data_IF_445216523476
#
_entry.id   IF_445216523476
#
_cell.length_a   1.000
_cell.length_b   1.000
_cell.length_c   1.000
_cell.angle_alpha   90.00
_cell.angle_beta   90.00
_cell.angle_gamma   90.00
#
_symmetry.space_group_name_H-M   'P 1'
#
loop_
_entity.id
_entity.type
_entity.pdbx_description
1 polymer ?
#
# COMPACT_ATOMS: atom_id res chain seq x y z
N UNK A 1 1.87 -7.88 12.84
CA UNK A 1 0.31 -7.49 12.46
C UNK A 1 -0.32 -8.55 11.29
N UNK A 2 -1.90 -9.01 11.97
CA UNK A 2 -2.20 -9.91 10.82
C UNK A 2 -2.33 -9.51 9.33
N UNK A 3 -2.42 -10.26 8.41
CA UNK A 3 -2.40 -9.95 6.93
C UNK A 3 -3.95 -9.32 7.22
N UNK A 4 -3.61 -8.49 6.21
CA UNK A 4 -4.92 -7.15 5.69
C UNK A 4 -5.19 -7.94 4.37
N UNK A 5 -6.47 -8.27 4.18
CA UNK A 5 -7.81 -9.13 3.19
C UNK A 5 -7.33 -7.26 2.20
N UNK A 6 -7.07 -7.85 1.04
CA UNK A 6 -6.98 -6.81 -0.28
C UNK A 6 -7.66 -7.36 -1.29
N UNK A 7 -9.29 -6.78 -1.18
CA UNK A 7 -10.00 -7.02 -2.80
C UNK A 7 -9.98 -6.03 -4.08
N UNK A 8 -9.66 -6.17 -5.03
CA UNK A 8 -9.85 -5.77 -6.38
C UNK A 8 -11.22 -5.72 -6.76
N UNK A 9 -12.60 -4.29 -7.06
CA UNK A 9 -12.60 -4.87 -7.97
C UNK A 9 -12.88 -4.24 -9.29
N UNK A 10 -12.24 -5.03 -10.67
CA UNK A 10 -11.64 -4.66 -11.36
C UNK A 10 -12.04 -3.73 -12.54
N UNK A 11 -13.67 -3.67 -12.58
CA UNK A 11 -14.40 -2.78 -13.63
C UNK A 11 -14.44 -1.14 -13.22
N UNK A 12 -13.98 -0.62 -14.12
CA UNK A 12 -13.93 0.93 -14.20
C UNK A 12 -14.75 1.65 -14.22
N UNK A 13 -16.33 1.19 -14.50
CA UNK A 13 -17.34 1.79 -15.01
C UNK A 13 -17.76 2.26 -13.43
N UNK A 14 -18.18 3.56 -13.41
CA UNK A 14 -18.51 4.20 -11.65
C UNK A 14 -19.91 3.67 -12.22
N UNK A 15 -20.44 3.01 -11.73
CA UNK A 15 -21.85 2.55 -11.73
C UNK A 15 -22.23 2.18 -10.52
N UNK A 16 -23.15 2.87 -10.18
CA UNK A 16 -24.26 2.51 -8.58
C UNK A 16 -24.03 1.22 -8.70
N UNK A 17 -23.99 -0.21 -9.24
CA UNK A 17 -23.60 -1.29 -9.49
C UNK A 17 -22.70 -1.77 -9.02
N UNK A 18 -21.33 -1.52 -9.50
CA UNK A 18 -20.06 -1.56 -8.69
C UNK A 18 -19.98 -1.09 -6.97
N UNK A 19 -20.17 0.09 -7.17
CA UNK A 19 -19.74 0.62 -5.20
C UNK A 19 -20.98 -0.21 -4.87
N UNK A 20 -22.31 -0.65 -4.73
CA UNK A 20 -23.60 -1.37 -4.59
C UNK A 20 -22.11 -2.96 -3.92
N UNK A 21 -21.89 -3.49 -4.77
CA UNK A 21 -20.63 -4.19 -4.90
C UNK A 21 -19.63 -4.24 -3.54
N UNK A 22 -18.66 -3.69 -4.05
CA UNK A 22 -17.86 -3.25 -3.18
C UNK A 22 -18.43 -2.81 -1.41
N UNK A 23 -19.20 -2.15 -1.44
CA UNK A 23 -20.09 -2.51 -0.15
C UNK A 23 -20.43 -3.68 0.39
N UNK A 24 -20.99 -4.77 -0.63
CA UNK A 24 -21.74 -5.85 -0.58
C UNK A 24 -20.36 -6.58 0.30
N UNK A 25 -19.39 -6.51 -0.77
CA UNK A 25 -17.96 -7.50 -0.16
C UNK A 25 -17.47 -6.69 1.28
N UNK A 26 -17.56 -5.59 1.64
CA UNK A 26 -17.40 -5.00 3.03
C UNK A 26 -18.35 -5.60 3.92
N UNK A 27 -19.68 -5.70 4.01
CA UNK A 27 -20.43 -6.25 4.71
C UNK A 27 -20.14 -8.08 5.02
N UNK A 28 -19.89 -7.97 4.08
CA UNK A 28 -19.47 -9.84 4.03
C UNK A 28 -18.00 -10.34 4.71
N UNK A 29 -17.20 -9.40 4.75
CA UNK A 29 -16.31 -9.03 5.05
C UNK A 29 -15.99 -8.80 6.80
N UNK A 30 -16.74 -8.21 6.98
CA UNK A 30 -17.18 -7.54 8.39
C UNK A 30 -18.14 -8.43 9.16
N UNK A 31 -19.15 -9.81 8.66
CA UNK A 31 -19.43 -10.52 9.27
C UNK A 31 -18.21 -11.55 9.62
N UNK A 32 -17.43 -11.82 8.27
CA UNK A 32 -16.32 -12.70 8.75
C UNK A 32 -14.96 -12.53 9.39
N UNK A 33 -14.52 -11.45 9.68
CA UNK A 33 -13.84 -10.81 10.38
C UNK A 33 -14.12 -10.38 11.54
N UNK A 34 -15.36 -10.59 11.93
CA UNK A 34 -16.57 -9.91 13.16
C UNK A 34 -15.78 -8.36 13.46
N UNK A 35 -15.89 -7.34 12.23
CA UNK A 35 -15.04 -6.13 12.64
C UNK A 35 -16.94 -5.41 12.31
N UNK A 36 -16.56 -4.56 13.63
CA UNK A 36 -18.08 -3.21 13.86
C UNK A 36 -17.88 -2.21 12.56
N UNK A 37 -16.80 -1.69 11.98
CA UNK A 37 -16.66 -0.67 11.47
C UNK A 37 -16.28 -1.01 9.93
N UNK A 38 -16.99 0.18 9.36
CA UNK A 38 -16.70 -0.21 7.47
C UNK A 38 -16.25 1.54 7.24
N UNK A 39 -15.59 1.83 6.75
CA UNK A 39 -14.84 3.13 6.18
C UNK A 39 -15.11 3.58 4.50
N UNK A 40 -16.12 3.94 4.58
CA UNK A 40 -16.22 4.33 2.68
C UNK A 40 -15.60 5.68 2.59
N UNK A 41 -14.61 5.62 1.62
CA UNK A 41 -13.53 6.63 1.40
C UNK A 41 -13.74 7.39 0.23
N UNK A 42 -14.19 8.54 0.13
CA UNK A 42 -13.81 9.04 -1.80
C UNK A 42 -12.71 10.05 -1.92
N UNK A 43 -12.56 10.69 -2.74
CA UNK A 43 -11.38 11.34 -3.19
C UNK A 43 -11.65 12.05 -2.31
N UNK A 44 -12.41 13.23 -2.61
CA UNK A 44 -13.13 14.47 -2.01
C UNK A 44 -14.59 14.74 -1.62
N UNK A 45 -15.36 15.41 -1.25
CA UNK A 45 -16.40 15.70 -0.65
C UNK A 45 -17.51 16.02 -2.02
N UNK A 46 -17.20 16.69 -3.11
CA UNK A 46 -17.73 16.55 -4.49
C UNK A 46 -17.75 15.08 -5.00
N UNK A 47 -17.15 14.26 -4.54
CA UNK A 47 -17.33 12.90 -5.43
C UNK A 47 -18.24 11.98 -4.32
N UNK A 48 -18.26 12.44 -3.26
CA UNK A 48 -19.59 11.88 -2.39
C UNK A 48 -20.77 12.49 -2.66
N UNK A 49 -20.77 13.47 -3.07
CA UNK A 49 -22.48 14.24 -3.95
C UNK A 49 -22.06 13.92 -5.10
N UNK A 50 -21.91 12.54 -5.98
CA UNK A 50 -21.49 12.73 -7.02
C UNK A 50 -23.08 11.50 -7.03
N UNK A 51 -24.01 11.24 -8.98
CA UNK A 51 -24.92 10.76 -8.73
C UNK A 51 -24.76 9.21 -8.50
N UNK A 52 -23.41 8.79 -8.96
CA UNK A 52 -23.38 7.21 -8.46
C UNK A 52 -23.21 7.15 -7.21
N UNK A 53 -23.18 7.76 -6.51
CA UNK A 53 -22.71 7.25 -4.66
C UNK A 53 -24.03 7.52 -4.30
N UNK A 54 -24.38 8.57 -4.87
CA UNK A 54 -25.78 9.30 -4.28
C UNK A 54 -26.83 7.76 -4.82
N UNK A 55 -27.05 7.39 -6.14
CA UNK A 55 -27.75 5.82 -6.37
C UNK A 55 -27.44 5.13 -5.92
N UNK A 56 -26.58 4.84 -5.16
CA UNK A 56 -25.86 3.57 -4.75
C UNK A 56 -26.53 3.52 -3.14
N UNK A 57 -25.91 4.43 -2.71
CA UNK A 57 -26.45 4.47 -0.93
C UNK A 57 -28.26 4.90 -0.83
N UNK A 58 -28.87 5.17 -1.57
CA UNK A 58 -30.22 5.99 -1.30
C UNK A 58 -29.99 7.19 -0.90
N UNK A 59 -30.84 8.24 -0.72
CA UNK A 59 -30.77 9.56 -0.43
C UNK A 59 -30.46 9.73 1.25
N UNK A 60 -31.19 8.80 1.98
CA UNK A 60 -31.05 8.90 3.32
C UNK A 60 -29.72 8.40 3.75
N UNK A 61 -29.40 7.73 3.05
CA UNK A 61 -27.50 7.18 3.63
C UNK A 61 -26.91 8.58 3.29
N UNK A 62 -27.01 8.53 1.60
CA UNK A 62 -26.33 10.02 1.40
C UNK A 62 -26.11 11.13 2.28
N UNK A 63 -27.60 11.54 2.46
CA UNK A 63 -27.68 12.18 3.45
C UNK A 63 -26.85 12.27 5.03
N UNK A 64 -27.43 11.29 5.47
CA UNK A 64 -26.08 10.96 6.80
C UNK A 64 -24.79 10.94 6.69
N UNK A 65 -24.48 10.54 5.30
CA UNK A 65 -22.79 10.03 5.23
C UNK A 65 -22.37 11.93 5.01
N UNK A 66 -23.04 12.80 4.26
CA UNK A 66 -22.67 14.21 4.11
C UNK A 66 -23.09 15.23 5.57
N UNK A 67 -23.65 14.66 6.23
CA UNK A 67 -23.73 15.36 7.62
C UNK A 67 -22.24 14.72 8.59
N UNK A 68 -21.51 13.36 8.04
CA UNK A 68 -20.73 12.74 8.96
C UNK A 68 -21.00 12.00 10.41
N UNK A 69 -22.82 11.45 9.70
CA UNK A 69 -23.40 10.13 10.57
C UNK A 69 -23.21 8.79 10.08
N UNK A 70 -23.26 8.00 10.85
CA UNK A 70 -22.79 6.64 10.60
C UNK A 70 -24.13 5.68 10.00
N UNK A 71 -24.14 4.76 9.05
CA UNK A 71 -24.88 4.33 8.30
C UNK A 71 -25.15 2.47 8.79
N UNK A 72 -26.32 1.96 9.24
CA UNK A 72 -25.84 0.80 9.71
C UNK A 72 -26.24 -0.15 8.69
N UNK A 73 -25.18 -1.41 8.53
CA UNK A 73 -25.36 -2.09 7.58
C UNK A 73 -25.96 -3.52 7.66
N UNK A 74 -26.54 -4.67 7.20
CA UNK A 74 -27.12 -5.64 7.25
C UNK A 74 -26.05 -6.63 8.28
N UNK A 75 -25.31 -6.39 8.19
CA UNK A 75 -24.39 -6.82 9.25
C UNK A 75 -24.05 -6.74 10.16
N UNK A 76 -24.90 -5.66 10.87
CA UNK A 76 -25.08 -4.46 11.71
C UNK A 76 -23.55 -4.18 11.95
N UNK A 77 -22.62 -3.91 11.01
CA UNK A 77 -21.35 -2.88 11.14
C UNK A 77 -21.76 -1.30 10.39
N UNK A 78 -21.08 -0.48 11.16
CA UNK A 78 -21.39 0.94 11.17
C UNK A 78 -20.69 1.37 9.83
N UNK A 79 -21.14 1.92 8.84
CA UNK A 79 -20.10 2.55 7.66
C UNK A 79 -20.50 4.18 7.98
N UNK A 80 -19.30 4.84 7.99
CA UNK A 80 -19.08 6.00 8.07
C UNK A 80 -18.12 6.53 6.62
N UNK A 81 -18.69 7.60 6.27
CA UNK A 81 -17.89 8.16 4.97
C UNK A 81 -16.72 9.37 5.49
N UNK A 82 -15.24 9.02 4.50
CA UNK A 82 -14.38 9.87 4.95
C UNK A 82 -14.26 10.21 3.35
N UNK A 83 -13.59 11.10 3.33
CA UNK A 83 -12.68 11.83 2.21
C UNK A 83 -11.10 11.07 2.62
N UNK A 84 -10.30 11.12 1.25
CA UNK A 84 -9.08 11.37 1.37
C UNK A 84 -8.24 12.32 2.30
N UNK A 85 -8.73 13.49 2.56
CA UNK A 85 -8.28 14.40 3.41
C UNK A 85 -8.80 13.91 4.75
N UNK A 86 -9.85 13.47 5.34
CA UNK A 86 -10.70 13.42 6.51
C UNK A 86 -9.87 11.84 6.68
N UNK A 87 -9.84 11.14 6.43
CA UNK A 87 -9.18 9.83 6.84
C UNK A 87 -8.01 9.94 7.45
N UNK A 88 -7.80 10.77 9.11
CA UNK A 88 -6.64 10.63 9.62
C UNK A 88 -6.30 9.32 10.20
N UNK A 89 -7.04 8.31 11.07
CA UNK A 89 -6.87 7.49 12.23
C UNK A 89 -7.63 6.30 11.65
N UNK A 90 -7.67 5.13 12.10
CA UNK A 90 -8.33 4.33 12.25
C UNK A 90 -7.87 3.26 13.82
N UNK A 91 -8.99 3.69 14.66
CA UNK A 91 -8.89 3.50 16.16
C UNK A 91 -9.49 2.18 16.13
N UNK A 92 -10.19 1.30 15.65
CA UNK A 92 -10.37 0.27 15.66
C UNK A 92 -10.33 -0.93 14.60
N UNK A 93 -10.36 -2.08 14.24
CA UNK A 93 -10.59 -2.86 12.95
C UNK A 93 -11.45 -2.27 12.51
N UNK A 94 -11.08 -2.53 10.99
CA UNK A 94 -11.86 -1.33 10.07
C UNK A 94 -11.61 -2.50 9.05
N UNK A 95 -13.56 -2.54 8.09
CA UNK A 95 -12.82 -2.82 6.54
C UNK A 95 -13.18 -1.46 5.95
N UNK A 96 -12.27 -0.93 4.96
CA UNK A 96 -11.78 0.21 4.05
C UNK A 96 -12.81 -0.16 2.61
N UNK A 97 -13.62 0.67 2.51
CA UNK A 97 -14.34 0.68 0.62
C UNK A 97 -13.42 1.90 0.35
N UNK A 98 -12.55 1.55 -0.49
CA UNK A 98 -11.87 3.11 -1.27
C UNK A 98 -12.48 3.13 -2.96
N UNK A 99 -13.76 4.13 -2.93
CA UNK A 99 -14.48 4.12 -3.99
C UNK A 99 -13.60 5.43 -4.77
N UNK A 100 -13.12 5.25 -6.06
CA UNK A 100 -13.11 6.18 -7.29
C UNK A 100 -11.25 5.77 -6.67
N UNK A 101 -10.70 4.93 -6.29
CA UNK A 101 -9.54 4.78 -6.03
C UNK A 101 -8.32 5.60 -6.95
N UNK A 102 -7.63 5.92 -6.33
CA UNK A 102 -6.30 6.18 -7.02
C UNK A 102 -4.97 5.75 -6.08
N UNK A 103 -3.78 5.93 -6.65
CA UNK A 103 -2.86 5.39 -5.98
C UNK A 103 -2.47 5.60 -4.74
N UNK A 104 -1.90 6.98 -4.87
CA UNK A 104 -2.28 7.82 -3.54
C UNK A 104 -3.40 8.01 -2.45
N UNK A 105 -4.58 7.42 -2.55
CA UNK A 105 -5.37 6.95 -2.03
C UNK A 105 -4.86 5.42 -1.65
N UNK A 106 -4.93 4.86 -1.96
CA UNK A 106 -4.18 3.33 -1.58
C UNK A 106 -3.13 3.34 -0.55
N UNK A 107 -2.08 3.85 -0.95
CA UNK A 107 -0.97 4.33 -0.38
C UNK A 107 -1.23 4.79 0.98
N UNK A 108 -2.25 6.00 1.16
CA UNK A 108 -2.74 6.37 2.32
C UNK A 108 -3.27 5.32 3.42
N UNK A 109 -4.26 4.95 2.67
CA UNK A 109 -4.88 3.72 3.30
C UNK A 109 -4.56 2.69 4.00
N UNK A 110 -3.48 1.89 3.10
CA UNK A 110 -2.43 1.45 3.64
C UNK A 110 -1.32 1.41 4.86
N UNK A 111 -1.24 2.73 4.95
CA UNK A 111 -0.19 3.23 6.15
C UNK A 111 -1.45 3.41 7.22
N UNK A 112 -2.83 3.19 7.64
CA UNK A 112 -3.29 3.17 8.27
C UNK A 112 -3.40 2.23 9.39
N UNK A 113 -2.97 2.30 10.78
CA UNK A 113 -3.17 0.93 11.66
C UNK A 113 -4.93 0.36 12.11
N UNK A 114 -4.67 -1.00 12.19
CA UNK A 114 -6.19 -1.23 12.26
C UNK A 114 -7.11 -1.40 11.39
N UNK A 115 -6.62 -1.38 9.82
CA UNK A 115 -7.23 -2.03 8.69
C UNK A 115 -7.21 -3.42 8.72
N UNK A 116 -8.63 -3.87 8.68
CA UNK A 116 -8.11 -5.45 8.42
C UNK A 116 -8.69 -5.84 7.41
N UNK A 117 -9.03 -4.90 6.17
CA UNK A 117 -9.08 -5.33 4.87
C UNK A 117 -9.20 -3.72 3.87
N UNK A 118 -9.33 -4.19 2.91
CA UNK A 118 -9.39 -3.17 1.66
C UNK A 118 -9.72 -3.91 0.60
N UNK A 119 -10.91 -3.22 0.01
CA UNK A 119 -12.27 -3.42 -0.87
C UNK A 119 -12.03 -1.80 -1.81
N UNK A 120 -11.05 -2.36 -2.79
CA UNK A 120 -10.49 -1.24 -4.10
C UNK A 120 -11.28 -1.06 -4.75
N UNK A 121 -11.99 0.05 -5.59
CA UNK A 121 -12.59 -0.04 -6.66
C UNK A 121 -12.06 1.94 -7.25
N UNK A 122 -11.71 1.33 -8.65
CA UNK A 122 -10.71 2.20 -9.11
C UNK A 122 -11.59 3.24 -10.26
N UNK A 123 -11.30 4.59 -10.03
CA UNK A 123 -11.45 5.61 -10.83
C UNK A 123 -11.53 5.02 -12.39
N UNK A 124 -10.25 4.68 -12.75
CA UNK A 124 -9.98 4.52 -14.22
C UNK A 124 -8.92 3.49 -14.48
N UNK A 125 -8.82 2.19 -15.67
CA UNK A 125 -7.98 1.49 -15.70
C UNK A 125 -6.31 1.94 -15.62
N UNK A 126 -5.71 1.13 -14.99
CA UNK A 126 -4.26 1.62 -14.77
C UNK A 126 -4.17 2.64 -13.16
N UNK A 127 -4.90 2.87 -12.98
CA UNK A 127 -5.07 3.84 -11.53
C UNK A 127 -4.36 3.48 -10.73
N UNK A 128 -4.68 2.33 -10.32
CA UNK A 128 -3.91 1.68 -8.74
C UNK A 128 -2.69 0.68 -9.46
N UNK A 129 -2.37 0.33 -10.58
CA UNK A 129 -1.16 -0.86 -10.86
C UNK A 129 -0.13 -0.72 -10.15
N UNK A 130 0.72 0.18 -9.32
CA UNK A 130 1.32 -0.38 -8.48
C UNK A 130 0.95 -0.73 -7.37
N UNK A 131 -0.45 -0.41 -7.18
CA UNK A 131 -0.34 -1.30 -5.72
C UNK A 131 -1.22 -2.58 -6.02
N UNK A 132 -1.95 -2.64 -7.18
CA UNK A 132 -1.80 -4.36 -7.59
C UNK A 132 -0.86 -4.74 -7.58
N UNK A 133 0.65 -4.40 -8.25
CA UNK A 133 1.63 -4.92 -8.52
C UNK A 133 1.90 -5.39 -7.29
N UNK A 134 2.37 -4.27 -6.17
CA UNK A 134 2.83 -4.52 -4.42
C UNK A 134 2.21 -5.22 -3.88
N UNK A 135 0.76 -5.49 -3.70
CA UNK A 135 0.00 -6.22 -2.90
C UNK A 135 -0.54 -7.80 -3.55
N UNK A 136 -0.57 -7.85 -4.82
CA UNK A 136 -1.52 -8.91 -5.62
C UNK A 136 -2.75 -9.61 -5.18
N UNK A 137 -4.00 -8.34 -4.51
CA UNK A 137 -5.10 -8.54 -4.43
C UNK A 137 -5.56 -9.27 -4.73
N UNK A 138 -6.61 -9.76 -4.37
CA UNK A 138 -7.98 -11.14 -4.50
C UNK A 138 -8.64 -9.88 -5.80
N UNK A 139 -8.93 -10.57 -6.90
CA UNK A 139 -9.35 -10.20 -8.28
C UNK A 139 -11.22 -10.67 -8.04
N UNK A 140 -11.88 -9.43 -7.80
CA UNK A 140 -13.62 -10.12 -7.50
C UNK A 140 -13.55 -10.85 -9.00
N UNK A 141 -14.45 -11.49 -8.62
CA UNK A 141 -15.17 -11.94 -10.22
C UNK A 141 -14.13 -13.04 -11.38
N UNK A 142 -12.62 -12.85 -10.86
CA UNK A 142 -12.08 -13.77 -11.18
C UNK A 142 -11.50 -14.92 -10.18
N UNK A 143 -11.24 -16.32 -10.22
CA UNK A 143 -10.68 -17.27 -10.11
C UNK A 143 -9.69 -16.64 -9.17
N UNK A 144 -8.74 -17.47 -8.15
CA UNK A 144 -8.20 -16.70 -7.12
C UNK A 144 -6.75 -17.71 -7.84
N UNK A 145 -6.01 -16.90 -8.43
CA UNK A 145 -4.92 -17.01 -9.12
C UNK A 145 -3.80 -17.54 -8.07
N UNK A 146 -3.40 -18.96 -7.88
CA UNK A 146 -2.13 -18.80 -6.99
C UNK A 146 -1.56 -18.17 -6.94
N UNK A 147 -0.99 -16.81 -6.79
CA UNK A 147 0.14 -15.41 -6.83
C UNK A 147 0.83 -16.17 -6.15
N UNK A 148 1.93 -17.29 -7.31
CA UNK A 148 3.34 -17.24 -6.19
C UNK A 148 3.56 -15.67 -5.98
N UNK A 149 4.30 -15.66 -4.65
CA UNK A 149 4.75 -14.63 -4.05
C UNK A 149 5.93 -13.98 -4.81
N UNK A 150 5.50 -13.29 -5.86
CA UNK A 150 6.26 -12.61 -6.85
C UNK A 150 8.16 -11.73 -5.87
N UNK A 151 8.84 -12.33 -6.03
CA UNK A 151 9.69 -11.59 -5.04
C UNK A 151 9.88 -10.36 -5.83
N UNK A 152 9.54 -9.17 -5.33
CA UNK A 152 9.13 -7.98 -5.55
C UNK A 152 10.79 -7.22 -6.39
N UNK A 153 11.66 -7.88 -5.16
CA UNK A 153 13.45 -7.64 -5.83
C UNK A 153 13.70 -9.24 -6.56
N UNK A 154 14.48 -8.95 -7.97
CA UNK A 154 14.62 -10.32 -8.46
C UNK A 154 15.99 -11.16 -7.85
N UNK A 155 16.92 -9.78 -7.33
CA UNK A 155 17.95 -9.88 -6.67
C UNK A 155 18.01 -10.61 -5.28
N UNK A 156 18.34 -11.96 -4.61
CA UNK A 156 17.50 -12.23 -3.51
C UNK A 156 18.90 -11.36 -2.53
N UNK A 157 20.33 -10.78 -2.72
CA UNK A 157 21.13 -10.38 -2.14
C UNK A 157 20.76 -8.94 -2.27
N UNK A 158 20.19 -8.14 -2.73
CA UNK A 158 19.19 -6.87 -3.15
C UNK A 158 18.30 -7.03 -2.26
N UNK A 159 17.46 -7.51 -2.07
CA UNK A 159 15.98 -8.07 -1.14
C UNK A 159 16.80 -8.55 0.27
N UNK A 160 17.87 -8.80 0.63
CA UNK A 160 18.42 -9.20 2.18
C UNK A 160 19.49 -8.24 2.69
N UNK A 161 19.82 -7.41 1.75
CA UNK A 161 20.82 -5.98 2.02
C UNK A 161 19.25 -4.59 2.19
N UNK A 162 17.75 -5.24 1.70
CA UNK A 162 16.87 -4.29 1.95
C UNK A 162 16.32 -4.64 2.94
N UNK A 163 16.37 -6.08 3.76
CA UNK A 163 15.73 -6.25 5.27
C UNK A 163 16.58 -6.01 6.16
N UNK A 164 17.93 -6.00 5.76
CA UNK A 164 19.13 -5.06 6.63
C UNK A 164 19.11 -4.14 6.73
N UNK A 165 18.39 -3.41 5.66
CA UNK A 165 18.19 -1.62 5.78
C UNK A 165 16.74 -1.50 6.91
N UNK A 166 15.63 -1.98 6.49
CA UNK A 166 14.82 -1.84 7.27
C UNK A 166 14.61 -2.57 8.57
N UNK A 167 15.55 -3.14 9.21
CA UNK A 167 16.07 -3.29 10.51
C UNK A 167 16.83 -2.41 11.49
N UNK A 168 17.51 -1.40 10.29
CA UNK A 168 18.18 0.00 10.98
C UNK A 168 17.35 1.42 10.88
N UNK A 169 16.41 1.27 10.12
CA UNK A 169 15.85 2.24 9.85
C UNK A 169 14.38 2.61 10.45
N UNK A 170 14.41 3.92 10.91
CA UNK A 170 12.77 3.96 11.13
C UNK A 170 11.40 4.40 10.61
N UNK A 171 10.92 3.03 10.51
CA UNK A 171 9.68 2.94 9.10
C UNK A 171 8.71 3.45 9.93
N UNK A 172 8.67 4.38 10.76
CA UNK A 172 7.16 4.57 11.29
C UNK A 172 6.83 6.33 10.63
N UNK A 173 8.22 7.11 10.36
CA UNK A 173 7.86 7.90 9.78
C UNK A 173 7.73 8.13 8.25
N UNK A 174 6.96 9.33 7.88
CA UNK A 174 7.04 9.07 6.07
C UNK A 174 8.16 10.09 5.64
N UNK A 175 9.29 10.26 6.02
CA UNK A 175 10.40 11.04 6.10
C UNK A 175 11.91 10.13 6.67
N UNK A 176 12.81 9.63 5.85
CA UNK A 176 13.84 9.23 6.08
C UNK A 176 14.64 10.17 6.89
N UNK A 177 15.00 10.22 8.22
CA UNK A 177 15.70 11.32 8.85
C UNK A 177 17.37 11.22 8.60
N UNK A 178 18.08 11.66 7.86
CA UNK A 178 19.42 12.03 7.66
C UNK A 178 20.44 11.05 7.55
N UNK A 179 20.22 10.30 8.95
CA UNK A 179 21.09 9.05 9.56
C UNK A 179 20.54 7.88 8.62
N UNK A 180 19.16 7.86 8.41
CA UNK A 180 18.96 6.70 7.99
C UNK A 180 18.86 6.46 6.03
N UNK A 181 18.43 7.86 5.78
CA UNK A 181 18.95 8.39 4.32
C UNK A 181 21.06 7.89 4.06
N UNK A 182 21.31 7.94 5.04
CA UNK A 182 23.12 7.72 4.89
C UNK A 182 23.37 6.32 4.75
N UNK A 183 22.61 5.47 5.60
CA UNK A 183 22.95 4.24 5.37
C UNK A 183 22.27 3.45 4.79
N UNK A 184 20.95 4.19 4.05
CA UNK A 184 20.50 3.89 2.92
C UNK A 184 21.20 4.29 1.68
N UNK A 185 21.77 5.05 1.39
CA UNK A 185 23.13 5.23 0.61
C UNK A 185 24.32 4.49 0.65
N UNK A 186 24.37 4.56 1.87
CA UNK A 186 25.62 3.33 1.84
C UNK A 186 25.36 2.19 1.52
N UNK A 187 24.34 0.97 2.23
CA UNK A 187 23.68 -0.18 1.59
C UNK A 187 23.45 -0.52 0.11
N UNK A 188 23.22 0.83 -1.23
CA UNK A 188 23.27 0.92 -2.11
C UNK A 188 24.37 1.08 -3.06
N UNK A 189 25.01 2.00 -2.06
CA UNK A 189 26.47 2.05 -3.24
C UNK A 189 27.42 0.64 -2.95
N UNK A 190 27.48 -0.25 -1.70
CA UNK A 190 27.78 -1.58 -1.54
C UNK A 190 27.47 -2.39 -2.66
N UNK A 191 26.11 -2.52 -2.51
CA UNK A 191 25.42 -3.77 -3.48
C UNK A 191 26.01 -3.19 -5.62
N UNK A 192 25.71 -1.91 -5.74
CA UNK A 192 26.20 -1.40 -7.06
C UNK A 192 27.94 -1.53 -7.03
N UNK A 193 28.42 -1.56 -6.23
CA UNK A 193 30.50 -1.72 -6.22
C UNK A 193 30.75 -3.08 -6.54
N UNK A 194 29.17 -4.05 -5.84
CA UNK A 194 29.44 -5.18 -6.40
C UNK A 194 28.43 -5.37 -7.71
N UNK A 195 27.92 -4.39 -8.36
CA UNK A 195 27.58 -4.91 -9.50
C UNK A 195 26.13 -5.56 -9.26
N UNK A 196 25.68 -5.25 -8.70
CA UNK A 196 23.94 -5.41 -8.43
C UNK A 196 23.25 -4.72 -9.04
N UNK A 197 22.12 -4.82 -9.41
CA UNK A 197 21.00 -3.91 -9.68
C UNK A 197 20.15 -4.36 -9.64
N UNK A 198 18.69 -3.85 -9.65
CA UNK A 198 17.56 -3.80 -9.66
C UNK A 198 16.93 -2.60 -9.90
N UNK A 199 15.67 -2.24 -10.57
CA UNK A 199 14.56 -1.40 -10.81
C UNK A 199 14.02 -0.56 -9.47
N UNK A 200 14.27 0.66 -9.51
CA UNK A 200 14.09 1.51 -8.09
C UNK A 200 13.03 1.11 -7.97
N UNK A 201 11.44 1.19 -9.36
CA UNK A 201 10.18 0.83 -8.70
C UNK A 201 9.87 -0.47 -7.77
N UNK A 202 10.80 -1.56 -8.11
CA UNK A 202 10.74 -2.76 -7.75
C UNK A 202 10.88 -2.25 -5.88
N UNK A 203 12.77 -1.63 -5.85
CA UNK A 203 12.76 -0.80 -4.43
C UNK A 203 11.67 -0.73 -3.53
N UNK A 204 11.02 0.18 -4.31
CA UNK A 204 9.99 0.81 -3.92
C UNK A 204 8.80 0.09 -3.43
N UNK A 205 8.21 -1.26 -4.17
CA UNK A 205 7.46 -1.66 -3.96
C UNK A 205 7.65 -2.51 -2.75
N UNK A 206 8.84 -2.81 -2.91
CA UNK A 206 8.97 -4.16 -1.72
C UNK A 206 8.78 -3.26 -0.27
N UNK A 207 9.87 -2.17 -0.08
CA UNK A 207 9.66 -0.82 0.34
C UNK A 207 7.99 -0.88 1.59
N UNK A 208 7.49 -0.90 0.81
CA UNK A 208 6.12 -0.45 1.08
C UNK A 208 5.44 -2.08 1.82
N UNK A 209 5.66 -3.01 0.87
CA UNK A 209 5.24 -4.29 1.51
C UNK A 209 5.68 -4.50 2.31
N UNK A 210 6.97 -4.11 2.53
CA UNK A 210 7.52 -4.21 4.16
C UNK A 210 7.40 -3.27 5.36
N UNK A 211 6.26 -2.43 5.25
CA UNK A 211 5.83 -1.78 6.16
C UNK A 211 6.54 -0.86 6.35
N UNK A 212 7.45 -0.01 4.85
CA UNK A 212 7.84 1.13 4.97
C UNK A 212 6.40 2.34 4.73
N UNK A 213 6.19 3.52 5.26
CA UNK A 213 5.39 4.75 4.52
C UNK A 213 5.68 5.08 3.08
N UNK A 214 4.68 5.31 2.41
CA UNK A 214 5.18 5.54 0.85
C UNK A 214 6.24 6.58 0.29
N UNK A 215 6.04 7.53 1.21
CA UNK A 215 6.57 8.78 0.87
C UNK A 215 8.21 8.43 1.16
N UNK A 216 8.76 7.89 2.59
CA UNK A 216 9.80 6.94 3.21
C UNK A 216 10.10 6.02 1.56
N UNK A 217 9.47 5.24 1.58
CA UNK A 217 9.74 4.44 0.16
C UNK A 217 10.55 5.10 -1.53
N UNK A 218 9.43 6.56 -1.26
CA UNK A 218 9.74 7.21 -2.10
C UNK A 218 10.98 7.65 -2.62
N UNK A 219 11.59 8.12 -1.49
CA UNK A 219 12.82 8.77 -1.53
C UNK A 219 13.81 7.59 -1.28
N UNK A 220 13.49 6.26 -0.74
CA UNK A 220 14.37 5.58 -1.00
C UNK A 220 14.87 4.73 -2.46
N UNK A 221 13.54 5.12 -3.05
CA UNK A 221 13.42 4.59 -4.64
C UNK A 221 14.31 5.84 -5.39
N UNK A 222 14.09 7.15 -5.08
CA UNK A 222 15.08 8.13 -5.50
C UNK A 222 16.17 7.61 -5.50
N UNK A 223 16.85 7.81 -4.34
CA UNK A 223 18.57 6.58 -3.94
C UNK A 223 18.89 5.62 -4.78
N UNK A 224 18.04 4.78 -4.75
CA UNK A 224 18.18 3.52 -5.53
C UNK A 224 18.44 3.63 -6.83
N UNK A 225 17.41 5.05 -7.07
CA UNK A 225 17.96 5.17 -8.67
C UNK A 225 18.99 6.10 -9.52
N UNK A 226 19.54 6.99 -8.29
CA UNK A 226 20.67 7.64 -8.40
C UNK A 226 21.76 6.41 -8.08
N UNK A 227 22.35 5.44 -7.39
CA UNK A 227 23.15 4.71 -6.85
C UNK A 227 23.56 3.71 -8.28
N UNK A 228 22.35 3.28 -8.57
CA UNK A 228 22.27 2.34 -9.32
C UNK A 228 22.25 2.51 -10.88
N UNK A 229 22.22 4.18 -10.91
CA UNK A 229 22.65 4.68 -12.56
C UNK A 229 23.90 5.38 -12.07
N UNK A 230 24.28 5.06 -11.65
CA UNK A 230 26.28 5.78 -11.44
C UNK A 230 26.97 4.89 -12.52
N UNK A 231 27.42 5.66 -13.12
CA UNK A 231 28.62 4.90 -14.55
C UNK A 231 29.51 4.39 -14.12
N UNK A 232 30.12 4.91 -13.19
CA UNK A 232 31.97 4.67 -12.09
C UNK A 232 30.74 3.58 -10.74
N UNK A 233 32.45 2.56 -10.46
CA UNK A 233 31.86 1.97 -9.38
C UNK A 233 31.99 3.31 -8.22
N UNK A 234 31.10 3.18 -7.48
CA UNK A 234 30.80 4.38 -6.34
C UNK A 234 32.53 4.09 -5.12
N UNK A 235 32.70 4.75 -4.65
CA UNK A 235 33.97 4.93 -3.26
C UNK A 235 33.12 4.53 -2.00
N UNK A 236 33.26 3.72 -1.38
CA UNK A 236 32.98 3.03 -0.28
C UNK A 236 34.36 3.56 0.78
N UNK A 237 33.69 4.20 1.81
CA UNK A 237 34.77 4.97 2.84
C UNK A 237 35.20 4.02 3.88
N UNK A 238 34.73 2.69 4.35
CA UNK A 238 35.28 1.65 4.49
C UNK A 238 34.92 0.47 4.32
N UNK A 239 35.88 0.15 3.46
CA UNK A 239 35.79 -1.26 2.72
C UNK A 239 35.92 -2.43 3.70
N UNK A 240 36.24 -2.62 5.05
CA UNK A 240 36.26 -4.01 5.62
C UNK A 240 34.94 -4.01 5.86
N UNK A 241 34.25 -3.15 6.63
CA UNK A 241 32.87 -3.06 7.04
C UNK A 241 31.80 -3.15 5.90
N UNK A 242 32.22 -2.92 4.91
CA UNK A 242 31.07 -3.20 3.41
C UNK A 242 31.25 -4.71 3.35
N UNK A 243 32.80 -5.32 3.28
CA UNK A 243 32.59 -6.67 3.08
C UNK A 243 32.10 -7.55 3.82
N UNK A 244 32.08 -7.44 4.91
CA UNK A 244 31.25 -7.72 5.90
C UNK A 244 29.96 -8.03 5.93
N UNK A 245 29.25 -6.56 6.08
CA UNK A 245 27.87 -6.89 5.54
C UNK A 245 27.47 -7.61 4.11
N UNK A 246 28.49 -7.50 3.69
CA UNK A 246 27.75 -7.80 1.87
C UNK A 246 28.06 -9.98 1.85
N UNK A 247 29.00 -10.20 2.87
CA UNK A 247 29.15 -11.62 3.27
C UNK A 247 27.75 -11.92 4.05
N UNK A 248 27.82 -10.89 4.80
CA UNK A 248 26.23 -11.52 5.46
C UNK A 248 25.00 -11.85 4.84
N UNK A 249 24.44 -10.78 4.02
CA UNK A 249 23.64 -10.80 2.55
C UNK A 249 24.03 -11.77 1.69
N UNK A 250 24.91 -12.08 1.00
CA UNK A 250 25.33 -13.05 0.41
C UNK A 250 25.25 -14.54 0.75
N UNK A 251 25.06 -14.87 2.50
CA UNK A 251 25.20 -16.00 2.94
C UNK A 251 23.74 -15.92 3.60
N UNK A 252 23.08 -15.23 3.83
CA UNK A 252 21.50 -14.90 4.02
C UNK A 252 20.84 -14.90 2.67
N UNK A 253 21.25 -15.36 1.71
CA UNK A 253 20.41 -15.54 0.14
C UNK A 253 20.65 -16.95 -0.38
N UNK A 254 20.99 -17.35 0.47
CA UNK A 254 21.67 -19.18 0.16
C UNK A 254 20.76 -19.64 0.81
#
# INVERSE_FOLDING_TARGET
MPAVKRVLLPDTNQSPKHLLTALGIADQLCRTMKTPDVIFVTPNKAALDSGSIRTTVGDTAHKAFMKGTPVKLNSGALVRCETKTTLKWVSQPAVVVVAFASQDMMDKVDALPNVVAIVAVPWTTGAIDDWVKTWSPEIHGKPATPVEVDSLINDPIVEQAMKSLSTIVNKAHNILHPSDEEHAKRILRILRARNHQEPAENVRRWAIRNGWLPKAAERLEALAEKAFGLRTKPKIDNPDHAEQLYQRWSSAAK
#
